data_IF_079274560570
#
_entry.id   IF_079274560570
#
_cell.length_a   1.000
_cell.length_b   1.000
_cell.length_c   1.000
_cell.angle_alpha   90.00
_cell.angle_beta   90.00
_cell.angle_gamma   90.00
#
_symmetry.space_group_name_H-M   'P 1'
#
loop_
_entity.id
_entity.type
_entity.pdbx_description
1 polymer ?
#
# COMPACT_ATOMS: atom_id res chain seq x y z
N UNK A 1 -31.48 27.37 8.65
CA UNK A 1 -31.15 27.12 7.39
C UNK A 1 -29.30 26.91 7.57
N UNK A 2 -28.60 26.33 7.55
CA UNK A 2 -26.66 26.77 7.17
C UNK A 2 -26.75 26.42 5.89
N UNK A 3 -26.14 28.10 5.50
CA UNK A 3 -25.63 27.95 4.11
C UNK A 3 -24.82 27.32 3.62
N UNK A 4 -24.74 26.90 2.07
CA UNK A 4 -24.11 25.42 1.39
C UNK A 4 -22.79 26.18 1.64
N UNK A 5 -22.48 27.30 1.60
CA UNK A 5 -21.22 28.28 1.50
C UNK A 5 -20.17 28.09 3.15
N UNK A 6 -21.05 27.75 4.17
CA UNK A 6 -20.68 27.72 5.40
C UNK A 6 -20.30 26.26 5.88
N UNK A 7 -21.12 25.19 5.03
CA UNK A 7 -20.52 23.56 4.69
C UNK A 7 -19.59 23.48 4.32
N UNK A 8 -19.46 24.43 3.36
CA UNK A 8 -18.31 23.58 2.04
C UNK A 8 -17.19 24.19 2.97
N UNK A 9 -17.19 25.34 3.48
CA UNK A 9 -15.95 25.86 4.17
C UNK A 9 -14.81 24.81 5.48
N UNK A 10 -15.90 24.39 6.06
CA UNK A 10 -15.73 22.77 6.93
C UNK A 10 -15.14 21.66 6.73
N UNK A 11 -16.10 21.14 5.33
CA UNK A 11 -15.92 19.94 4.92
C UNK A 11 -14.88 19.40 3.75
N UNK A 12 -14.19 20.63 3.69
CA UNK A 12 -13.36 20.78 2.29
C UNK A 12 -11.76 20.69 3.02
N UNK A 13 -11.68 21.48 4.41
CA UNK A 13 -10.54 20.99 5.08
C UNK A 13 -10.37 19.72 5.68
N UNK A 14 -11.93 19.28 6.03
CA UNK A 14 -11.87 18.12 7.03
C UNK A 14 -11.66 16.40 6.31
N UNK A 15 -11.58 16.52 4.71
CA UNK A 15 -11.61 15.58 4.09
C UNK A 15 -10.04 15.83 3.46
N UNK A 16 -9.36 17.20 3.49
CA UNK A 16 -7.94 16.99 3.10
C UNK A 16 -6.94 17.04 4.47
N UNK A 17 -7.84 16.89 5.48
CA UNK A 17 -6.88 16.14 6.56
C UNK A 17 -7.29 14.81 6.78
N UNK A 18 -8.15 14.25 6.65
CA UNK A 18 -8.55 12.61 6.76
C UNK A 18 -7.96 11.99 5.41
N UNK A 19 -7.71 12.65 4.28
CA UNK A 19 -6.85 12.16 3.46
C UNK A 19 -5.15 12.05 3.61
N UNK A 20 -4.83 12.79 4.21
CA UNK A 20 -3.59 12.93 4.98
C UNK A 20 -3.57 11.75 5.81
N UNK A 21 -4.14 11.87 6.77
CA UNK A 21 -4.13 10.75 7.82
C UNK A 21 -4.51 9.07 7.26
N UNK A 22 -5.16 9.11 6.41
CA UNK A 22 -5.58 7.96 5.03
C UNK A 22 -3.97 7.73 4.65
N UNK A 23 -3.66 8.74 4.03
CA UNK A 23 -1.68 8.42 3.21
C UNK A 23 -0.99 7.75 4.44
N UNK A 24 -0.71 8.55 5.87
CA UNK A 24 0.17 8.14 6.74
C UNK A 24 0.02 6.66 7.53
N UNK A 25 -1.54 6.49 7.39
CA UNK A 25 -1.64 5.37 7.62
C UNK A 25 -1.27 4.22 6.77
N UNK A 26 -1.55 4.25 6.04
CA UNK A 26 -1.00 2.85 4.72
C UNK A 26 0.54 2.87 4.43
N UNK A 27 1.19 4.44 4.48
CA UNK A 27 2.41 4.24 4.47
C UNK A 27 3.21 3.84 5.95
N UNK A 28 2.69 3.88 6.88
CA UNK A 28 2.99 3.30 8.28
C UNK A 28 2.75 1.30 8.00
N UNK A 29 1.92 1.45 7.67
CA UNK A 29 1.58 -0.29 6.95
C UNK A 29 2.69 -0.70 6.24
N UNK A 30 2.98 0.04 5.09
CA UNK A 30 3.87 -0.58 4.27
C UNK A 30 5.17 -0.60 4.87
N UNK A 31 5.41 0.77 5.30
CA UNK A 31 7.29 0.30 6.27
C UNK A 31 7.18 -0.49 7.66
N UNK A 32 6.26 -0.51 8.04
CA UNK A 32 5.87 -2.32 9.25
C UNK A 32 6.33 -3.28 8.89
N UNK A 33 5.91 -3.57 7.77
CA UNK A 33 5.69 -4.62 6.47
C UNK A 33 6.45 -4.73 5.87
N UNK A 34 7.22 -3.86 5.28
CA UNK A 34 8.65 -3.91 5.18
C UNK A 34 9.89 -4.27 6.13
N UNK A 35 9.73 -3.83 7.34
CA UNK A 35 10.46 -3.91 8.32
C UNK A 35 10.73 -4.98 8.43
N UNK A 36 9.61 -6.22 9.01
CA UNK A 36 9.48 -7.25 9.25
C UNK A 36 10.13 -8.41 8.21
N UNK A 37 9.69 -8.08 7.26
CA UNK A 37 10.12 -8.90 6.20
C UNK A 37 11.80 -8.64 5.96
N UNK A 38 12.23 -7.75 5.80
CA UNK A 38 13.43 -7.33 5.77
C UNK A 38 14.24 -8.22 6.81
N UNK A 39 13.71 -7.69 8.01
CA UNK A 39 14.32 -8.21 9.15
C UNK A 39 14.45 -9.69 9.23
N UNK A 40 13.44 -10.49 8.64
CA UNK A 40 13.44 -11.32 8.33
C UNK A 40 14.41 -12.28 7.19
N UNK A 41 15.20 -11.26 6.37
CA UNK A 41 16.12 -11.81 5.44
C UNK A 41 17.46 -12.35 6.02
N UNK A 42 17.63 -10.98 7.17
CA UNK A 42 18.88 -11.27 7.81
C UNK A 42 18.45 -12.61 9.43
N UNK A 43 17.39 -12.79 9.44
CA UNK A 43 17.16 -13.92 10.42
C UNK A 43 17.37 -15.36 9.78
N UNK A 44 16.84 -15.33 8.34
CA UNK A 44 16.93 -16.56 7.82
C UNK A 44 18.48 -17.04 7.33
N UNK A 45 19.20 -16.19 8.04
CA UNK A 45 20.74 -16.57 7.84
C UNK A 45 21.32 -16.91 8.89
N UNK A 46 20.63 -17.12 10.12
CA UNK A 46 21.16 -17.73 11.02
C UNK A 46 20.70 -19.22 11.58
N UNK A 47 21.10 -20.08 11.55
CA UNK A 47 20.67 -21.80 11.99
C UNK A 47 19.66 -22.01 12.58
N UNK A 48 19.65 -21.06 13.79
CA UNK A 48 18.74 -21.25 14.57
C UNK A 48 17.70 -20.49 15.08
N UNK A 49 17.15 -19.49 14.51
CA UNK A 49 16.33 -18.58 14.11
C UNK A 49 14.85 -19.27 13.22
N UNK A 50 13.60 -19.26 13.92
CA UNK A 50 12.19 -18.92 12.99
C UNK A 50 12.32 -17.46 12.54
N UNK A 51 11.62 -17.83 10.75
CA UNK A 51 11.20 -16.30 10.53
C UNK A 51 10.13 -15.37 11.78
N UNK A 52 10.34 -14.02 11.73
CA UNK A 52 9.47 -13.70 12.32
C UNK A 52 8.34 -13.43 11.32
N UNK A 53 6.89 -14.19 11.77
CA UNK A 53 5.74 -14.54 11.43
C UNK A 53 4.56 -12.92 12.49
N UNK A 54 3.71 -12.54 11.22
CA UNK A 54 2.98 -11.91 12.03
C UNK A 54 2.10 -12.58 12.89
N UNK A 55 1.81 -12.46 14.00
CA UNK A 55 1.33 -13.04 14.71
C UNK A 55 -0.15 -13.38 14.63
N UNK A 56 -0.86 -12.69 13.59
CA UNK A 56 -2.33 -12.69 13.13
C UNK A 56 -2.07 -14.04 12.08
N UNK A 57 -3.67 -14.38 11.93
CA UNK A 57 -3.82 -15.07 11.75
C UNK A 57 -3.92 -14.96 10.02
N UNK A 58 -3.47 -16.17 9.01
CA UNK A 58 -3.31 -15.54 7.32
C UNK A 58 -4.53 -14.91 6.69
N UNK A 59 -5.72 -15.90 7.60
CA UNK A 59 -7.19 -15.05 7.23
C UNK A 59 -7.17 -13.63 7.35
N UNK A 60 -6.66 -13.26 8.62
CA UNK A 60 -6.99 -11.33 8.68
C UNK A 60 -6.19 -10.47 8.45
N UNK A 61 -4.58 -11.32 7.79
CA UNK A 61 -3.52 -10.35 7.47
C UNK A 61 -4.06 -10.27 6.11
N UNK A 62 -4.57 -11.00 5.69
CA UNK A 62 -5.02 -11.49 3.69
C UNK A 62 -6.00 -10.21 4.07
N UNK A 63 -7.46 -10.36 4.75
CA UNK A 63 -8.37 -9.35 4.82
C UNK A 63 -8.01 -8.21 5.29
N UNK A 64 -7.18 -7.59 5.64
CA UNK A 64 -6.62 -6.51 5.73
C UNK A 64 -5.67 -5.84 4.65
N UNK A 65 -5.14 -6.49 4.27
CA UNK A 65 -4.14 -6.40 2.51
C UNK A 65 -5.30 -6.24 1.68
N UNK A 66 -6.11 -7.05 1.47
CA UNK A 66 -7.05 -6.36 0.18
C UNK A 66 -8.06 -5.60 0.72
N UNK A 67 -8.35 -4.78 1.72
CA UNK A 67 -9.41 -4.22 2.41
C UNK A 67 -8.80 -2.80 2.10
N UNK A 68 -7.63 -2.77 2.50
CA UNK A 68 -6.33 -1.64 2.26
C UNK A 68 -6.52 -1.49 0.67
N UNK A 69 -5.95 -2.45 -0.15
CA UNK A 69 -6.28 -2.48 -1.23
C UNK A 69 -7.08 -2.05 -1.68
N UNK A 70 -8.29 -2.35 -1.62
CA UNK A 70 -9.60 -1.84 -2.07
C UNK A 70 -9.74 -0.21 -1.71
N UNK A 71 -9.60 0.38 -0.69
CA UNK A 71 -9.87 1.51 -0.16
C UNK A 71 -8.71 2.44 -1.10
N UNK A 72 -7.49 1.88 -1.36
CA UNK A 72 -6.55 2.94 -2.17
C UNK A 72 -7.23 2.10 -3.52
N UNK A 73 -7.59 1.49 -4.17
CA UNK A 73 -8.23 1.41 -5.46
C UNK A 73 -9.42 2.59 -5.66
N UNK A 74 -10.30 2.20 -4.83
CA UNK A 74 -11.46 3.41 -4.92
C UNK A 74 -10.54 5.00 -4.97
N UNK A 75 -9.71 5.21 -3.77
CA UNK A 75 -8.87 6.57 -3.72
C UNK A 75 -8.36 7.18 -4.74
N UNK A 76 -7.69 5.90 -5.20
CA UNK A 76 -6.69 6.84 -6.81
C UNK A 76 -7.96 6.64 -7.56
N UNK A 77 -9.50 5.85 -8.25
CA UNK A 77 -10.26 6.10 -9.05
C UNK A 77 -10.54 7.47 -8.63
N UNK A 78 -11.20 8.04 -7.26
CA UNK A 78 -11.74 8.90 -7.70
C UNK A 78 -11.08 10.03 -6.64
N UNK A 79 -9.58 9.89 -7.30
CA UNK A 79 -8.95 10.91 -7.01
C UNK A 79 -9.33 12.30 -7.44
N UNK A 80 -9.90 13.74 -6.56
CA UNK A 80 -10.12 14.74 -7.52
C UNK A 80 -9.57 16.12 -6.65
N UNK A 81 -9.36 17.45 -7.70
CA UNK A 81 -8.39 17.83 -7.17
C UNK A 81 -7.74 18.87 -8.25
N UNK A 82 -6.99 19.81 -7.97
CA UNK A 82 -6.13 20.93 -8.88
C UNK A 82 -5.35 19.78 -9.82
N UNK A 83 -4.91 20.05 -10.95
CA UNK A 83 -4.27 19.20 -11.60
C UNK A 83 -2.72 18.83 -11.23
N UNK A 84 -2.01 19.97 -10.37
CA UNK A 84 -0.71 19.50 -9.96
C UNK A 84 -0.44 18.93 -8.86
N UNK A 85 -2.26 19.23 -7.92
CA UNK A 85 -2.05 18.30 -6.53
C UNK A 85 -2.43 17.16 -7.19
N UNK A 86 -3.17 16.74 -7.98
CA UNK A 86 -3.42 15.52 -8.82
C UNK A 86 -2.02 14.50 -8.87
N UNK A 87 -1.61 15.13 -9.65
CA UNK A 87 -0.04 14.43 -10.66
C UNK A 87 0.80 14.23 -9.09
N UNK A 88 0.96 15.34 -7.89
CA UNK A 88 1.78 15.04 -7.20
C UNK A 88 1.93 13.69 -6.42
N UNK A 89 0.19 13.34 -6.11
CA UNK A 89 -0.02 12.42 -5.17
C UNK A 89 0.07 10.96 -6.11
N UNK A 90 -0.26 11.48 -7.61
CA UNK A 90 -0.28 9.59 -7.75
C UNK A 90 1.24 9.35 -7.85
N UNK A 91 2.22 10.44 -8.15
CA UNK A 91 3.51 9.96 -8.34
C UNK A 91 3.78 9.67 -6.70
N UNK A 92 3.77 9.90 -5.43
CA UNK A 92 4.19 9.92 -4.69
C UNK A 92 3.57 8.26 -4.02
N UNK A 93 1.75 7.82 -4.62
CA UNK A 93 1.70 6.74 -4.48
C UNK A 93 1.95 5.81 -5.23
N UNK A 94 2.26 6.01 -5.94
CA UNK A 94 2.70 5.27 -7.13
C UNK A 94 4.44 4.66 -7.13
N UNK A 95 5.73 5.97 -6.53
CA UNK A 95 6.23 5.85 -5.61
C UNK A 95 6.22 4.57 -4.68
N UNK A 96 5.43 4.44 -3.69
CA UNK A 96 5.00 4.09 -2.55
C UNK A 96 5.03 2.70 -3.11
N UNK A 97 3.85 2.18 -3.79
CA UNK A 97 3.64 1.25 -4.12
C UNK A 97 4.24 0.35 -4.99
N UNK A 98 4.92 0.77 -6.14
CA UNK A 98 6.20 0.29 -6.75
C UNK A 98 7.21 -0.17 -5.92
N UNK A 99 7.82 1.18 -5.14
CA UNK A 99 8.83 0.19 -4.22
C UNK A 99 8.50 -0.70 -2.91
N UNK A 100 6.60 -0.61 -2.89
CA UNK A 100 6.39 -1.70 -1.84
C UNK A 100 6.28 -3.19 -2.35
N UNK A 101 6.07 -3.12 -4.00
CA UNK A 101 6.16 -4.27 -5.31
C UNK A 101 7.45 -4.91 -4.73
N UNK A 102 8.42 -3.83 -5.61
CA UNK A 102 9.66 -4.31 -5.27
C UNK A 102 10.47 -4.93 -3.94
N UNK A 103 10.31 -4.50 -3.32
CA UNK A 103 10.98 -5.13 -1.89
C UNK A 103 9.95 -6.53 -1.70
N UNK A 104 8.49 -6.89 -1.65
CA UNK A 104 8.00 -7.92 -1.60
C UNK A 104 9.27 -9.00 -2.35
N UNK A 105 9.04 -8.64 -4.03
CA UNK A 105 9.79 -9.93 -4.71
C UNK A 105 11.10 -10.19 -3.78
N UNK A 106 11.84 -9.13 -3.32
CA UNK A 106 13.25 -8.87 -3.43
C UNK A 106 13.18 -10.36 -2.28
N UNK A 107 12.31 -9.90 -0.85
CA UNK A 107 12.40 -10.66 0.00
C UNK A 107 11.94 -12.08 -0.75
N UNK A 108 10.73 -12.31 -1.19
CA UNK A 108 10.29 -13.48 -1.37
C UNK A 108 11.37 -14.26 -1.87
N UNK A 109 12.11 -13.32 -2.79
CA UNK A 109 13.17 -14.32 -3.36
C UNK A 109 14.72 -14.67 -2.63
N UNK A 110 14.55 -14.09 -1.44
CA UNK A 110 15.81 -14.04 -1.09
C UNK A 110 15.65 -15.43 0.64
N UNK A 111 14.35 -14.90 0.57
CA UNK A 111 13.86 -15.69 2.37
C UNK A 111 12.78 -16.90 1.61
N UNK A 112 12.25 -17.26 0.76
CA UNK A 112 11.60 -18.20 0.08
C UNK A 112 12.24 -19.37 -0.93
N UNK A 113 13.37 -18.23 -2.03
CA UNK A 113 13.44 -19.26 -3.36
C UNK A 113 12.41 -19.03 -3.96
N UNK A 114 11.24 -18.44 -3.91
CA UNK A 114 10.42 -18.47 -4.65
C UNK A 114 9.56 -19.69 -4.25
N UNK A 115 9.87 -20.47 -3.63
CA UNK A 115 8.81 -21.69 -3.09
C UNK A 115 7.98 -20.82 -1.98
N UNK A 116 6.69 -20.51 -2.65
CA UNK A 116 5.63 -19.82 -1.82
C UNK A 116 4.98 -20.73 -1.40
N UNK A 117 5.22 -22.15 -0.34
CA UNK A 117 4.47 -23.16 0.44
C UNK A 117 3.77 -22.69 1.54
N UNK A 118 4.32 -21.48 1.84
CA UNK A 118 4.28 -21.30 3.17
C UNK A 118 2.86 -20.29 3.15
N UNK A 119 2.16 -19.91 4.56
CA UNK A 119 1.47 -18.97 4.43
C UNK A 119 1.60 -17.69 4.15
N UNK A 120 2.91 -17.34 5.29
CA UNK A 120 3.30 -15.67 4.72
C UNK A 120 3.96 -15.81 3.26
N UNK A 121 4.57 -16.32 2.93
CA UNK A 121 5.15 -16.71 1.71
C UNK A 121 3.98 -16.56 0.51
N UNK A 122 2.81 -16.87 0.90
CA UNK A 122 1.04 -16.57 -0.06
C UNK A 122 1.21 -15.19 -0.09
N UNK A 123 1.15 -14.38 1.63
CA UNK A 123 0.48 -13.37 2.01
C UNK A 123 1.98 -12.24 1.02
N UNK A 124 2.74 -12.58 1.42
CA UNK A 124 3.53 -11.19 0.65
C UNK A 124 3.68 -11.67 -0.76
N UNK A 125 3.21 -12.54 -1.47
CA UNK A 125 2.92 -12.33 -3.04
C UNK A 125 1.60 -11.84 -3.41
N UNK A 126 0.70 -11.84 -2.39
CA UNK A 126 -0.53 -11.18 -2.82
C UNK A 126 -0.57 -10.06 -2.77
N UNK A 127 0.43 -9.38 -1.81
CA UNK A 127 0.59 -8.35 -1.33
C UNK A 127 1.67 -7.29 -2.79
N UNK A 128 2.43 -8.53 -2.90
CA UNK A 128 3.16 -7.56 -4.07
C UNK A 128 2.32 -7.49 -5.40
N UNK A 129 1.23 -8.01 -5.70
CA UNK A 129 0.44 -8.33 -6.90
C UNK A 129 -0.55 -7.25 -6.59
N UNK A 130 -0.93 -6.82 -5.14
CA UNK A 130 -2.28 -6.12 -5.29
C UNK A 130 -1.28 -4.60 -5.43
N UNK A 131 0.14 -4.61 -4.44
CA UNK A 131 0.74 -3.13 -4.96
C UNK A 131 0.82 -3.22 -6.35
N UNK A 132 1.47 -4.06 -7.43
CA UNK A 132 1.35 -3.74 -8.59
C UNK A 132 0.51 -3.60 -8.95
N UNK A 133 -0.91 -3.66 -9.28
CA UNK A 133 -1.88 -3.52 -9.66
C UNK A 133 -2.51 -2.23 -9.24
N UNK A 134 -2.26 -1.57 -7.98
CA UNK A 134 -2.31 -0.15 -7.71
C UNK A 134 -1.62 0.81 -8.35
N UNK A 135 -0.29 0.06 -8.62
CA UNK A 135 0.81 0.81 -9.03
C UNK A 135 0.50 1.26 -10.54
N UNK A 136 0.14 0.18 -11.47
CA UNK A 136 -0.23 0.05 -13.14
C UNK A 136 -1.65 0.68 -12.84
N UNK A 137 -2.62 0.88 -12.03
CA UNK A 137 -3.54 2.00 -12.19
C UNK A 137 -3.27 3.22 -12.15
N UNK A 138 -2.77 3.69 -11.36
CA UNK A 138 -2.23 4.95 -11.50
C UNK A 138 -1.19 5.56 -12.73
N UNK A 139 -0.42 4.50 -13.02
CA UNK A 139 0.32 4.50 -14.11
C UNK A 139 -0.42 5.29 -15.52
N UNK A 140 -1.84 4.14 -15.58
CA UNK A 140 -3.09 4.22 -16.36
C UNK A 140 -4.05 5.68 -16.80
N UNK A 141 -3.85 5.38 -15.10
CA UNK A 141 -5.02 7.03 -14.82
C UNK A 141 -4.40 8.16 -15.59
N UNK A 142 -2.90 8.20 -14.96
CA UNK A 142 -1.91 9.24 -15.26
C UNK A 142 -1.67 9.49 -16.63
N UNK A 143 -1.41 8.20 -17.57
CA UNK A 143 -0.88 8.65 -18.57
C UNK A 143 -2.77 9.26 -19.76
N UNK A 144 -3.81 8.28 -19.65
CA UNK A 144 -5.26 9.22 -19.84
C UNK A 144 -5.33 10.70 -19.12
N UNK A 145 -4.38 11.46 -18.39
CA UNK A 145 -4.55 12.53 -18.10
C UNK A 145 -3.87 14.37 -18.92
N UNK A 146 -3.18 13.05 -19.37
CA UNK A 146 -1.77 13.98 -20.20
C UNK A 146 -1.97 13.65 -21.29
N UNK A 147 -3.07 12.89 -21.91
CA UNK A 147 -3.56 13.01 -23.34
C UNK A 147 -4.77 13.95 -23.46
#
# INVERSE_FOLDING_TARGET
>A
MVSTSVLKKFIVPMVYVAEWVLFFYVFLCIVAFNIVNFANIIAVDMAWEEPITFTASFVTSLIVVLGIGLICFCYIKFLTGNRAYKRFKEVVWGILFGLNTVSCVICGSIIYGFNFIHADGILLLITAFVSAFLTIQIIMKHDYEVK
#
